data_IF_382184647816
#
_entry.id   IF_382184647816
#
_cell.length_a   1.000
_cell.length_b   1.000
_cell.length_c   1.000
_cell.angle_alpha   90.00
_cell.angle_beta   90.00
_cell.angle_gamma   90.00
#
_symmetry.space_group_name_H-M   'P 1'
#
loop_
_entity.id
_entity.type
_entity.pdbx_description
1 polymer ?
#
# COMPACT_ATOMS: atom_id res chain seq x y z
N UNK A 1 -17.99 3.86 2.48
CA UNK A 1 -19.02 3.37 2.57
C UNK A 1 -19.39 2.06 2.62
N UNK A 2 -19.01 0.60 3.57
CA UNK A 2 -18.94 -0.29 3.36
C UNK A 2 -20.82 -0.70 2.99
N UNK A 3 -21.02 -1.18 1.87
CA UNK A 3 -22.25 -1.88 1.31
C UNK A 3 -22.46 -2.75 1.84
N UNK A 4 -22.01 -3.69 3.35
CA UNK A 4 -22.47 -4.82 3.18
C UNK A 4 -23.77 -4.74 4.66
N UNK A 5 -25.23 -5.43 4.22
CA UNK A 5 -25.99 -4.96 5.17
C UNK A 5 -25.93 -5.45 6.31
N UNK A 6 -24.97 -6.42 7.11
CA UNK A 6 -24.66 -6.83 8.41
C UNK A 6 -24.27 -6.30 9.33
N UNK A 7 -25.35 -6.43 10.47
CA UNK A 7 -25.07 -5.45 11.95
C UNK A 7 -23.42 -6.24 12.27
N UNK A 8 -22.27 -5.51 11.71
CA UNK A 8 -21.06 -5.69 12.28
C UNK A 8 -21.25 -5.47 14.15
N UNK A 9 -20.42 -6.25 14.25
CA UNK A 9 -20.02 -6.08 15.69
C UNK A 9 -18.96 -5.07 15.99
N UNK A 10 -19.07 -4.18 16.99
CA UNK A 10 -17.68 -3.43 17.33
C UNK A 10 -16.30 -3.91 17.05
N UNK A 11 -16.16 -5.24 16.77
CA UNK A 11 -14.92 -5.93 17.04
C UNK A 11 -14.53 -6.09 15.45
N UNK A 12 -16.02 -6.39 14.85
CA UNK A 12 -15.81 -6.25 13.08
C UNK A 12 -15.58 -5.19 12.75
N UNK A 13 -16.07 -3.91 13.00
CA UNK A 13 -15.80 -2.52 12.76
C UNK A 13 -14.22 -2.58 12.86
N UNK A 14 -14.15 -2.17 13.94
CA UNK A 14 -11.92 -2.47 14.46
C UNK A 14 -11.29 -2.96 12.91
N UNK A 15 -11.73 -4.30 13.39
CA UNK A 15 -11.14 -5.16 12.26
C UNK A 15 -10.72 -4.63 10.81
N UNK A 16 -12.36 -4.44 10.10
CA UNK A 16 -11.76 -3.83 9.40
C UNK A 16 -11.56 -1.86 9.30
N UNK A 17 -11.15 -1.25 9.95
CA UNK A 17 -10.64 -0.08 10.41
C UNK A 17 -8.97 -0.08 10.22
N UNK A 18 -8.67 -1.16 11.19
CA UNK A 18 -7.04 -1.67 11.02
C UNK A 18 -6.65 -1.99 10.11
N UNK A 19 -7.47 -2.58 8.65
CA UNK A 19 -7.25 -3.40 8.14
C UNK A 19 -6.68 -2.30 7.03
N UNK A 20 -7.99 -1.22 6.91
CA UNK A 20 -7.49 0.01 6.07
C UNK A 20 -6.50 0.47 6.34
N UNK A 21 -6.24 0.81 7.61
CA UNK A 21 -4.96 1.70 7.77
C UNK A 21 -3.74 1.00 7.75
N UNK A 22 -3.48 -0.20 7.37
CA UNK A 22 -2.62 -0.86 7.09
C UNK A 22 -2.21 -0.82 5.58
N UNK A 23 -3.22 -0.70 4.93
CA UNK A 23 -2.98 -0.21 3.57
C UNK A 23 -2.45 1.06 3.59
N UNK A 24 -2.87 2.30 3.87
CA UNK A 24 -2.95 3.43 3.97
C UNK A 24 -1.60 3.64 4.58
N UNK A 25 -0.92 2.87 5.51
CA UNK A 25 0.12 2.95 6.33
C UNK A 25 1.62 2.31 5.16
N UNK A 26 0.99 1.03 4.55
CA UNK A 26 1.84 0.53 3.48
C UNK A 26 2.22 1.56 2.27
N UNK A 27 0.97 2.25 1.99
CA UNK A 27 1.29 2.99 0.77
C UNK A 27 2.00 4.46 1.22
N UNK A 28 1.84 4.95 2.22
CA UNK A 28 2.30 5.77 2.39
C UNK A 28 4.45 5.59 2.49
N UNK A 29 4.47 4.92 3.08
CA UNK A 29 5.88 3.99 3.63
C UNK A 29 6.86 4.00 2.22
N UNK A 30 6.06 2.97 1.11
CA UNK A 30 6.56 2.64 -0.02
C UNK A 30 6.37 3.88 -0.55
N UNK A 31 6.30 4.68 -1.15
CA UNK A 31 6.21 6.21 -1.93
C UNK A 31 7.56 7.01 -0.76
N UNK A 32 7.34 6.94 0.42
CA UNK A 32 8.45 8.17 1.15
C UNK A 32 9.82 7.25 0.93
N UNK A 33 10.06 6.07 1.16
CA UNK A 33 11.16 4.86 1.09
C UNK A 33 11.85 5.07 0.42
N UNK A 34 10.72 4.57 -0.53
CA UNK A 34 11.63 4.09 -2.26
C UNK A 34 11.43 4.59 -3.45
N UNK A 35 10.91 6.28 -3.19
CA UNK A 35 10.64 7.46 -4.69
C UNK A 35 9.44 6.80 -5.75
N UNK A 36 8.81 5.95 -5.01
CA UNK A 36 7.57 4.96 -5.99
C UNK A 36 6.98 6.00 -6.85
N UNK A 37 7.05 7.87 -6.73
CA UNK A 37 6.23 8.52 -7.74
C UNK A 37 7.06 9.48 -8.10
N UNK A 38 8.56 9.41 -7.49
CA UNK A 38 9.75 10.46 -8.45
C UNK A 38 10.31 10.27 -9.86
N UNK A 39 9.78 8.50 -10.02
CA UNK A 39 10.09 8.09 -11.48
C UNK A 39 9.54 9.07 -12.79
N UNK A 40 10.40 9.59 -13.24
CA UNK A 40 9.90 11.00 -14.53
C UNK A 40 10.28 10.13 -15.79
N UNK A 41 10.02 8.62 -15.99
CA UNK A 41 10.12 8.02 -17.41
C UNK A 41 9.22 8.15 -18.06
N UNK A 42 9.08 8.25 -18.95
CA UNK A 42 7.56 8.30 -20.04
C UNK A 42 6.75 6.96 -20.75
N UNK A 43 7.89 5.91 -20.44
CA UNK A 43 8.13 4.22 -21.01
C UNK A 43 6.63 3.72 -19.88
N UNK A 44 5.59 3.18 -20.50
CA UNK A 44 4.78 2.28 -19.56
C UNK A 44 6.11 0.98 -18.94
N UNK A 45 6.77 0.77 -19.92
CA UNK A 45 7.35 -0.74 -19.52
C UNK A 45 8.60 -0.26 -18.14
N UNK A 46 9.16 1.36 -18.41
CA UNK A 46 10.08 1.13 -17.80
C UNK A 46 9.31 1.66 -16.24
N UNK A 47 8.27 2.20 -16.34
CA UNK A 47 7.17 3.21 -15.32
C UNK A 47 7.08 1.78 -13.76
N UNK A 48 6.62 0.23 -15.04
CA UNK A 48 5.92 -0.66 -14.06
C UNK A 48 7.29 -1.35 -13.96
N UNK A 49 8.24 -1.34 -13.92
CA UNK A 49 9.75 -2.33 -13.14
C UNK A 49 10.22 -0.88 -12.24
N UNK A 50 10.10 -0.28 -12.59
CA UNK A 50 10.26 1.04 -10.88
C UNK A 50 9.41 0.78 -10.21
N UNK A 51 8.24 0.68 -10.82
CA UNK A 51 7.41 0.40 -9.36
C UNK A 51 7.45 -1.48 -8.72
N UNK A 52 8.23 -2.18 -9.70
CA UNK A 52 8.21 -3.30 -9.19
C UNK A 52 9.46 -3.59 -8.29
N UNK A 53 10.38 -2.83 -8.70
CA UNK A 53 11.59 -2.53 -8.01
C UNK A 53 11.66 -1.92 -6.23
N UNK A 54 10.74 -0.45 -6.08
CA UNK A 54 10.18 -0.27 -5.48
C UNK A 54 9.38 -1.02 -4.88
N UNK A 55 8.46 -2.27 -4.67
CA UNK A 55 7.86 -3.12 -4.03
C UNK A 55 9.15 -3.72 -3.54
N UNK A 56 10.14 -4.36 -4.26
CA UNK A 56 11.17 -5.20 -3.73
C UNK A 56 12.04 -4.78 -2.50
N UNK A 57 12.21 -3.93 -2.71
CA UNK A 57 12.84 -3.05 -2.12
C UNK A 57 12.47 -2.85 -0.53
N UNK A 58 11.12 -2.26 -0.87
CA UNK A 58 10.07 -2.09 0.69
C UNK A 58 10.27 -3.15 1.42
N UNK A 59 10.00 -4.21 0.66
CA UNK A 59 9.64 -5.76 1.44
C UNK A 59 11.21 -6.48 1.98
N UNK A 60 12.11 -6.23 1.06
CA UNK A 60 13.71 -6.23 2.32
C UNK A 60 13.65 -5.67 3.02
N UNK A 61 13.03 -3.93 3.33
CA UNK A 61 13.19 -3.09 4.27
C UNK A 61 12.34 -3.40 5.60
N UNK A 62 11.49 -4.55 5.32
CA UNK A 62 10.37 -4.56 6.44
C UNK A 62 10.85 -5.99 7.12
N UNK A 63 11.68 -6.76 6.57
CA UNK A 63 11.79 -7.96 6.76
C UNK A 63 13.47 -7.73 7.43
N UNK A 64 13.90 -6.47 7.55
CA UNK A 64 15.26 -6.26 8.51
C UNK A 64 14.58 -5.80 9.58
#
# INVERSE_FOLDING_TARGET
MTNDLKQFSTDDVEFELQTRWKIEEFHREIKQLTGLEECQCRRARIQKNHIACAMLVWNYLKIQ
#
